data_IF_025115750411
#
_entry.id   IF_025115750411
#
_cell.length_a   1.000
_cell.length_b   1.000
_cell.length_c   1.000
_cell.angle_alpha   90.00
_cell.angle_beta   90.00
_cell.angle_gamma   90.00
#
_symmetry.space_group_name_H-M   'P 1'
#
loop_
_entity.id
_entity.type
_entity.pdbx_description
1 polymer ?
#
# COMPACT_ATOMS: atom_id res chain seq x y z
N UNK A 1 23.64 -23.53 17.21
CA UNK A 1 22.94 -22.57 18.28
C UNK A 1 21.81 -22.77 18.81
N UNK A 2 21.98 -22.54 19.90
CA UNK A 2 21.12 -23.46 21.48
C UNK A 2 19.63 -22.52 20.90
N UNK A 3 18.80 -23.52 21.24
CA UNK A 3 16.90 -22.79 20.83
C UNK A 3 16.94 -21.58 21.18
N UNK A 4 17.16 -21.17 22.96
CA UNK A 4 16.56 -19.51 23.36
C UNK A 4 17.39 -18.29 22.61
N UNK A 5 18.66 -18.93 21.63
CA UNK A 5 19.48 -17.66 21.17
C UNK A 5 18.91 -17.82 19.52
N UNK A 6 18.57 -18.84 19.26
CA UNK A 6 17.61 -18.78 18.01
C UNK A 6 16.27 -17.80 18.16
N UNK A 7 15.89 -18.45 19.11
CA UNK A 7 14.11 -17.57 19.35
C UNK A 7 14.60 -16.23 19.27
N UNK A 8 15.24 -15.80 20.56
CA UNK A 8 15.90 -14.14 20.26
C UNK A 8 16.05 -13.62 18.97
N UNK A 9 17.19 -14.40 18.50
CA UNK A 9 17.01 -13.65 16.75
C UNK A 9 16.43 -13.53 15.82
N UNK A 10 15.23 -14.57 15.98
CA UNK A 10 13.84 -14.75 15.27
C UNK A 10 12.86 -13.21 15.85
N UNK A 11 12.96 -13.18 17.22
CA UNK A 11 12.33 -11.93 17.55
C UNK A 11 13.13 -10.75 17.64
N UNK A 12 14.14 -10.61 17.42
CA UNK A 12 15.14 -9.51 16.78
C UNK A 12 15.47 -9.33 15.40
N UNK A 13 15.19 -10.52 14.61
CA UNK A 13 14.93 -9.70 13.03
C UNK A 13 13.81 -9.02 12.53
N UNK A 14 14.05 -8.80 11.22
CA UNK A 14 12.85 -8.10 10.35
C UNK A 14 11.86 -8.63 10.31
N UNK A 15 11.20 -10.13 10.55
CA UNK A 15 10.26 -11.29 10.18
C UNK A 15 9.17 -10.59 10.97
N UNK A 16 8.88 -10.70 12.32
CA UNK A 16 7.71 -9.87 12.80
C UNK A 16 7.34 -8.74 11.90
N UNK A 17 8.10 -7.20 11.60
CA UNK A 17 7.88 -6.41 11.06
C UNK A 17 7.16 -6.62 9.62
N UNK A 18 8.15 -7.59 9.03
CA UNK A 18 7.87 -7.85 7.86
C UNK A 18 6.36 -8.37 7.40
N UNK A 19 5.92 -9.34 8.15
CA UNK A 19 4.61 -9.88 8.61
C UNK A 19 3.27 -8.84 8.55
N UNK A 20 3.79 -8.01 10.12
CA UNK A 20 2.92 -7.46 9.96
C UNK A 20 2.56 -6.10 9.39
N UNK A 21 3.34 -5.50 8.42
CA UNK A 21 3.60 -4.91 7.11
C UNK A 21 2.84 -5.61 6.16
N UNK A 22 3.21 -6.76 5.78
CA UNK A 22 2.10 -7.53 5.07
C UNK A 22 0.59 -7.58 5.20
N UNK A 23 0.04 -8.44 6.43
CA UNK A 23 -0.81 -8.04 7.19
C UNK A 23 -1.82 -6.43 6.63
N UNK A 24 -0.79 -5.45 7.50
CA UNK A 24 -1.19 -3.94 7.31
C UNK A 24 -1.49 -4.00 5.70
N UNK A 25 -0.70 -4.30 4.64
CA UNK A 25 -0.84 -3.91 3.53
C UNK A 25 -2.02 -5.14 2.87
N UNK A 26 -2.34 -6.32 3.19
CA UNK A 26 -3.57 -6.72 2.86
C UNK A 26 -4.83 -6.13 3.32
N UNK A 27 -5.37 -5.99 4.62
CA UNK A 27 -5.93 -5.26 5.38
C UNK A 27 -6.67 -3.59 4.42
N UNK A 28 -5.45 -2.89 3.97
CA UNK A 28 -5.45 -2.01 3.67
C UNK A 28 -5.52 -1.90 2.05
N UNK A 29 -5.59 -2.80 1.23
CA UNK A 29 -6.06 -3.17 -0.09
C UNK A 29 -7.26 -3.78 -0.34
N UNK A 30 -7.69 -4.68 0.33
CA UNK A 30 -9.04 -5.04 0.65
C UNK A 30 -10.59 -3.88 0.54
N UNK A 31 -11.19 -3.61 -0.08
CA UNK A 31 -12.25 -3.42 0.00
C UNK A 31 -13.47 -3.48 0.91
N UNK A 32 -13.77 -2.54 2.14
CA UNK A 32 -14.04 -3.16 3.02
C UNK A 32 -15.51 -3.35 2.91
N UNK A 33 -15.95 -2.30 1.72
CA UNK A 33 -17.44 -2.70 1.40
C UNK A 33 -17.75 -3.28 0.14
N UNK A 34 -18.92 -4.01 -0.50
CA UNK A 34 -19.07 -4.57 -1.94
C UNK A 34 -18.50 -3.14 -2.91
N UNK A 35 -18.67 -3.65 -3.94
CA UNK A 35 -18.59 -2.79 -5.13
C UNK A 35 -19.83 -2.22 -5.48
N UNK A 36 -19.53 -0.87 -5.95
CA UNK A 36 -20.92 0.12 -6.02
C UNK A 36 -21.80 -0.61 -7.19
N UNK A 37 -23.17 -0.46 -7.24
CA UNK A 37 -23.90 -1.29 -8.24
C UNK A 37 -23.71 -0.47 -9.25
N UNK A 38 -23.98 -1.07 -10.81
CA UNK A 38 -23.35 0.00 -11.60
C UNK A 38 -24.30 0.59 -12.03
N UNK A 39 -25.21 1.39 -11.64
CA UNK A 39 -26.09 2.19 -11.88
C UNK A 39 -25.32 3.49 -10.69
N UNK A 40 -25.28 3.41 -9.87
CA UNK A 40 -24.20 4.24 -9.25
C UNK A 40 -23.11 4.48 -9.68
N UNK A 41 -22.60 3.52 -10.15
CA UNK A 41 -20.86 3.66 -11.16
C UNK A 41 -21.85 4.86 -12.39
N UNK A 42 -22.46 4.77 -13.18
CA UNK A 42 -23.02 5.17 -14.45
C UNK A 42 -23.50 6.30 -14.52
N UNK A 43 -24.10 6.85 -13.38
CA UNK A 43 -23.81 8.10 -12.32
C UNK A 43 -22.91 9.28 -12.50
N UNK A 44 -21.18 8.40 -12.97
CA UNK A 44 -20.09 9.31 -13.26
C UNK A 44 -20.09 9.07 -14.28
N UNK A 45 -19.79 9.56 -15.24
CA UNK A 45 -19.67 9.85 -16.44
C UNK A 45 -18.39 9.15 -16.92
N UNK A 46 -17.90 8.25 -17.38
CA UNK A 46 -16.88 7.36 -18.11
C UNK A 46 -16.11 8.28 -19.06
N UNK A 47 -15.77 8.97 -18.68
CA UNK A 47 -14.26 9.59 -19.93
C UNK A 47 -13.72 8.24 -20.90
N UNK A 48 -13.04 8.30 -21.76
CA UNK A 48 -11.89 7.17 -22.44
C UNK A 48 -10.77 6.45 -21.54
N UNK A 49 -10.39 7.57 -20.71
CA UNK A 49 -9.46 7.44 -19.53
C UNK A 49 -9.76 7.10 -18.75
N UNK A 50 -11.10 7.22 -17.94
CA UNK A 50 -11.16 6.25 -16.59
C UNK A 50 -12.15 4.81 -17.33
N UNK A 51 -12.41 4.43 -18.32
CA UNK A 51 -12.19 3.33 -18.61
C UNK A 51 -10.66 2.22 -18.39
N UNK A 52 -9.72 3.25 -19.19
CA UNK A 52 -8.41 2.24 -19.14
C UNK A 52 -7.89 2.30 -18.07
N UNK A 53 -8.46 3.71 -17.03
CA UNK A 53 -8.17 3.86 -15.52
C UNK A 53 -8.93 2.63 -14.81
N UNK A 54 -10.09 2.15 -14.80
CA UNK A 54 -11.01 1.40 -14.52
C UNK A 54 -10.53 -0.02 -14.78
N UNK A 55 -9.88 -0.33 -15.58
CA UNK A 55 -9.77 -1.17 -15.99
C UNK A 55 -8.44 -1.67 -16.00
N UNK A 56 -7.11 -0.90 -15.50
CA UNK A 56 -5.98 -0.79 -14.78
C UNK A 56 -6.17 -1.22 -13.19
N UNK A 57 -7.32 -0.28 -12.17
CA UNK A 57 -7.51 -0.59 -11.00
C UNK A 57 -8.50 -1.94 -10.41
N UNK A 58 -8.69 -2.28 -11.78
CA UNK A 58 -9.26 -3.82 -11.44
C UNK A 58 -8.77 -5.04 -11.18
N UNK A 59 -7.22 -4.98 -11.95
CA UNK A 59 -5.81 -5.85 -11.90
C UNK A 59 -5.01 -5.68 -11.47
N UNK A 60 -4.51 -4.07 -11.22
CA UNK A 60 -3.34 -3.68 -10.08
C UNK A 60 -3.04 -3.58 -9.06
N UNK A 61 -4.05 -3.55 -8.06
CA UNK A 61 -4.51 -3.65 -6.35
C UNK A 61 -3.70 -5.47 -6.38
N UNK A 62 -4.79 -6.10 -6.66
CA UNK A 62 -4.59 -7.90 -6.55
C UNK A 62 -3.25 -8.39 -6.72
N UNK A 63 -2.52 -7.65 -7.88
CA UNK A 63 -1.26 -7.95 -8.64
C UNK A 63 -0.04 -7.47 -7.63
N UNK A 64 -0.62 -6.12 -7.75
CA UNK A 64 0.49 -5.40 -5.99
C UNK A 64 0.79 -6.41 -5.07
N UNK A 65 -0.57 -6.71 -4.52
CA UNK A 65 -0.76 -7.21 -3.00
C UNK A 65 -0.32 -8.67 -2.86
N UNK A 66 -0.88 -9.34 -4.05
CA UNK A 66 -0.10 -10.71 -4.46
C UNK A 66 1.31 -10.71 -4.64
N UNK A 67 1.92 -9.48 -4.74
CA UNK A 67 3.58 -9.53 -5.11
C UNK A 67 3.72 -8.73 -4.38
N UNK A 68 3.43 -7.99 -3.10
CA UNK A 68 4.54 -7.84 -1.69
C UNK A 68 4.19 -8.85 -0.67
N UNK A 69 2.76 -9.91 -1.04
CA UNK A 69 3.02 -10.60 0.01
C UNK A 69 3.63 -11.89 -0.50
N UNK A 70 3.76 -12.25 -1.18
CA UNK A 70 5.03 -13.30 -2.32
C UNK A 70 6.15 -12.94 -1.64
N UNK A 71 6.88 -11.79 -1.88
CA UNK A 71 8.17 -11.15 -1.66
C UNK A 71 8.18 -11.01 0.01
N UNK A 72 7.14 -11.11 0.57
CA UNK A 72 7.38 -10.61 1.92
C UNK A 72 7.89 -12.20 2.47
N UNK A 73 6.58 -13.28 2.18
CA UNK A 73 6.96 -14.12 2.47
C UNK A 73 8.70 -15.02 2.12
N UNK A 74 8.98 -14.69 0.95
CA UNK A 74 10.17 -15.43 0.19
C UNK A 74 11.11 -14.51 1.29
N UNK A 75 11.41 -13.34 1.57
CA UNK A 75 12.14 -12.62 2.44
C UNK A 75 12.16 -13.25 3.44
N UNK A 76 11.00 -13.64 4.36
CA UNK A 76 10.90 -13.99 5.75
C UNK A 76 11.18 -15.96 5.57
N UNK A 77 11.34 -16.40 4.16
CA UNK A 77 11.81 -17.75 4.53
C UNK A 77 13.53 -17.89 4.18
N UNK A 78 14.51 -16.93 3.72
CA UNK A 78 15.57 -16.79 3.32
C UNK A 78 15.97 -16.54 4.93
N UNK A 79 15.57 -15.19 5.49
CA UNK A 79 16.31 -15.03 6.77
C UNK A 79 15.77 -16.40 7.53
N UNK A 80 14.89 -17.00 7.77
CA UNK A 80 14.54 -18.08 8.68
C UNK A 80 16.10 -19.05 8.20
N UNK A 81 16.09 -19.20 6.84
CA UNK A 81 17.68 -19.83 6.60
C UNK A 81 18.60 -19.66 7.43
N UNK A 82 18.63 -18.24 7.26
CA UNK A 82 19.97 -17.46 8.01
C UNK A 82 20.22 -17.89 9.57
N UNK A 83 19.10 -17.85 10.31
CA UNK A 83 18.59 -18.23 11.84
C UNK A 83 18.79 -19.49 12.10
N UNK A 84 18.01 -20.47 11.17
CA UNK A 84 18.13 -21.61 11.54
C UNK A 84 18.29 -22.97 9.71
N UNK A 85 19.60 -22.93 10.00
CA UNK A 85 19.75 -23.40 8.27
C UNK A 85 19.87 -24.90 8.64
N UNK A 86 19.75 -26.00 9.53
CA UNK A 86 19.35 -26.94 10.16
C UNK A 86 17.85 -27.46 9.91
N UNK A 87 17.12 -26.41 9.56
CA UNK A 87 15.51 -26.58 9.82
C UNK A 87 14.69 -27.45 8.49
N UNK A 88 13.65 -28.20 8.17
CA UNK A 88 13.24 -28.24 6.78
C UNK A 88 12.95 -27.63 6.27
N UNK A 89 12.71 -25.88 6.41
CA UNK A 89 12.18 -24.87 5.65
C UNK A 89 13.28 -24.32 5.37
N UNK A 90 14.25 -24.35 5.78
CA UNK A 90 15.76 -24.47 4.83
C UNK A 90 16.27 -24.71 3.46
N UNK A 91 15.55 -26.25 3.57
CA UNK A 91 16.07 -27.41 2.45
C UNK A 91 14.94 -26.58 1.34
N UNK A 92 13.41 -25.79 1.68
CA UNK A 92 12.73 -25.45 0.83
C UNK A 92 13.37 -24.15 0.19
N UNK A 93 14.27 -23.51 0.40
CA UNK A 93 14.63 -21.78 -0.55
C UNK A 93 16.34 -22.24 -0.85
N UNK A 94 16.50 -21.84 -2.29
CA UNK A 94 16.95 -22.43 -3.19
C UNK A 94 18.55 -21.82 -2.51
N UNK A 95 19.29 -22.32 -2.69
CA UNK A 95 20.71 -21.72 -2.36
C UNK A 95 21.22 -20.70 -3.12
N UNK A 96 20.82 -20.82 -4.63
CA UNK A 96 21.19 -19.13 -5.42
C UNK A 96 20.15 -18.19 -5.01
N UNK A 97 19.42 -17.80 -4.04
CA UNK A 97 19.01 -16.82 -3.63
C UNK A 97 19.80 -16.12 -2.46
N UNK A 98 20.23 -15.00 -3.14
CA UNK A 98 21.27 -14.67 -1.91
C UNK A 98 20.05 -14.14 -0.19
N UNK A 99 21.56 -14.43 0.90
CA UNK A 99 20.92 -14.34 2.17
C UNK A 99 20.96 -12.90 2.27
N UNK A 100 19.84 -12.23 2.92
CA UNK A 100 19.81 -10.59 2.70
C UNK A 100 20.23 -10.38 4.07
N UNK A 101 20.89 -9.43 5.22
CA UNK A 101 21.32 -8.96 6.25
C UNK A 101 19.84 -9.34 7.39
N UNK A 102 19.58 -9.97 7.97
CA UNK A 102 18.34 -10.13 8.88
C UNK A 102 18.23 -8.94 9.94
N UNK A 103 19.57 -7.80 9.91
CA UNK A 103 19.39 -6.17 10.91
C UNK A 103 17.89 -5.49 10.56
N UNK A 104 17.73 -5.44 11.86
CA UNK A 104 16.52 -4.14 11.54
C UNK A 104 17.45 -2.70 11.55
N UNK A 105 17.22 -1.91 10.13
CA UNK A 105 17.82 -0.75 9.75
C UNK A 105 17.02 0.51 10.02
N UNK A 106 17.41 1.69 10.55
CA UNK A 106 16.77 2.84 10.38
C UNK A 106 15.98 2.81 9.47
N UNK A 107 16.34 2.65 8.20
CA UNK A 107 15.25 2.41 7.04
C UNK A 107 14.34 2.21 6.88
N UNK A 108 14.66 0.73 7.88
CA UNK A 108 13.56 0.05 7.52
C UNK A 108 12.63 0.26 8.39
N UNK A 109 12.75 0.78 9.92
CA UNK A 109 12.43 1.06 10.98
C UNK A 109 11.26 1.70 10.67
N UNK A 110 11.80 3.34 9.36
CA UNK A 110 11.20 4.51 9.01
C UNK A 110 10.13 3.98 8.29
N UNK A 111 10.24 3.06 7.36
CA UNK A 111 9.33 2.39 6.20
C UNK A 111 8.11 1.42 7.10
N UNK A 112 8.38 0.43 8.13
CA UNK A 112 7.49 -0.06 8.99
C UNK A 112 6.78 1.12 9.48
N UNK A 113 7.16 2.42 10.15
CA UNK A 113 6.48 3.23 11.25
C UNK A 113 5.34 3.38 10.22
N UNK A 114 5.76 4.07 8.71
CA UNK A 114 5.37 4.45 7.41
C UNK A 114 3.96 4.06 6.90
N UNK A 115 3.92 2.50 7.09
CA UNK A 115 3.19 1.81 6.80
C UNK A 115 2.26 1.66 8.09
N UNK A 116 2.62 1.75 9.12
CA UNK A 116 1.43 1.78 10.02
C UNK A 116 0.73 2.46 10.36
N UNK A 117 1.69 3.50 10.41
CA UNK A 117 0.74 5.36 10.59
C UNK A 117 -0.13 5.34 9.30
N UNK A 118 0.22 4.54 7.58
CA UNK A 118 -0.76 4.88 6.95
C UNK A 118 -1.80 3.72 7.08
N UNK A 119 -1.75 2.70 8.19
CA UNK A 119 -2.60 1.60 8.13
C UNK A 119 -3.74 2.47 9.07
N UNK A 120 -3.48 2.93 9.86
CA UNK A 120 -4.38 3.20 10.94
C UNK A 120 -4.74 4.71 10.25
N UNK A 121 -4.41 5.21 9.65
CA UNK A 121 -4.96 6.77 8.66
C UNK A 121 -5.94 6.34 7.81
N UNK A 122 -5.95 5.04 7.09
CA UNK A 122 -6.64 4.37 6.19
C UNK A 122 -7.82 3.44 6.78
N UNK A 123 -8.10 2.87 7.60
CA UNK A 123 -9.19 2.73 8.69
C UNK A 123 -9.61 3.28 9.12
N UNK A 124 -8.84 4.88 9.85
CA UNK A 124 -9.93 5.68 10.29
C UNK A 124 -10.79 6.32 8.95
N UNK A 125 -10.14 6.09 7.86
CA UNK A 125 -10.91 6.89 6.81
C UNK A 125 -11.72 5.85 6.45
N UNK A 126 -12.04 4.18 6.54
CA UNK A 126 -12.36 3.95 6.35
C UNK A 126 -13.72 3.55 7.27
N UNK A 127 -13.41 3.68 8.34
CA UNK A 127 -14.35 4.20 9.54
C UNK A 127 -15.15 5.43 9.44
N UNK A 128 -14.59 6.30 9.29
CA UNK A 128 -15.19 7.77 8.73
C UNK A 128 -16.40 7.73 7.61
N UNK A 129 -15.91 6.89 6.58
CA UNK A 129 -17.00 7.27 5.44
C UNK A 129 -17.80 5.32 5.54
N UNK A 130 -17.21 4.96 6.12
CA UNK A 130 -18.60 3.74 6.71
C UNK A 130 -19.03 2.69 5.23
N UNK A 131 -19.73 2.74 4.98
CA UNK A 131 -21.05 2.20 3.36
C UNK A 131 -20.52 2.90 2.66
N UNK A 132 -20.06 4.30 2.01
CA UNK A 132 -20.12 5.15 1.21
C UNK A 132 -18.47 4.60 0.81
N UNK A 133 -17.41 4.06 1.44
CA UNK A 133 -15.90 4.09 1.28
C UNK A 133 -16.06 2.74 0.06
N UNK A 134 -15.63 3.47 -1.04
CA UNK A 134 -15.49 2.36 -2.62
C UNK A 134 -14.03 2.69 -2.90
N UNK A 135 -14.01 1.67 -3.86
CA UNK A 135 -12.17 1.76 -4.43
C UNK A 135 -12.91 2.64 -5.92
N UNK A 136 -14.19 2.41 -6.48
CA UNK A 136 -14.58 3.18 -7.70
C UNK A 136 -14.87 4.36 -7.39
N UNK A 137 -14.81 5.14 -8.30
CA UNK A 137 -16.03 6.72 -7.98
C UNK A 137 -17.53 6.22 -8.50
N UNK A 138 -17.78 6.08 -7.21
CA UNK A 138 -19.82 5.99 -7.45
C UNK A 138 -20.54 7.44 -6.39
N UNK A 139 -21.23 7.70 -6.56
CA UNK A 139 -22.16 7.81 -5.98
C UNK A 139 -23.11 7.12 -5.77
N UNK A 140 -23.17 7.09 -4.20
CA UNK A 140 -24.31 6.32 -3.73
C UNK A 140 -25.72 6.35 -3.65
N UNK A 141 -26.68 6.06 -3.58
CA UNK A 141 -28.33 6.38 -3.72
C UNK A 141 -28.27 7.06 -2.26
N UNK A 142 -27.76 6.94 -1.12
CA UNK A 142 -27.85 7.62 0.32
C UNK A 142 -26.42 8.07 0.81
N UNK A 143 -25.78 9.11 -0.66
CA UNK A 143 -24.21 9.77 -0.64
C UNK A 143 -24.50 10.77 0.33
N UNK A 144 -23.58 11.06 1.44
CA UNK A 144 -23.33 12.45 2.20
C UNK A 144 -22.01 11.93 2.32
N UNK A 145 -21.49 13.94 2.41
CA UNK A 145 -20.44 14.92 2.11
C UNK A 145 -19.74 14.10 4.07
N UNK A 146 -18.98 13.80 3.82
CA UNK A 146 -18.34 13.48 5.29
C UNK A 146 -17.15 14.18 5.37
N UNK A 147 -17.29 14.81 6.64
CA UNK A 147 -16.51 16.31 6.96
C UNK A 147 -16.26 15.94 8.26
N UNK A 148 -16.19 15.16 9.11
CA UNK A 148 -15.42 14.24 10.56
C UNK A 148 -14.63 13.20 9.72
N UNK A 149 -13.37 13.05 11.44
CA UNK A 149 -12.47 12.65 11.55
C UNK A 149 -11.06 12.85 10.55
N UNK A 150 -10.56 11.78 9.64
CA UNK A 150 -9.35 12.52 8.76
C UNK A 150 -10.24 13.12 8.18
N UNK A 151 -11.03 13.69 7.66
CA UNK A 151 -11.81 14.31 6.69
C UNK A 151 -11.90 15.69 7.27
N UNK A 152 -12.16 16.15 8.37
CA UNK A 152 -11.62 17.17 9.15
C UNK A 152 -10.29 17.99 8.29
N UNK A 153 -9.27 17.67 8.29
CA UNK A 153 -7.62 17.85 8.13
C UNK A 153 -7.22 18.22 6.59
N UNK A 154 -8.12 16.98 6.15
CA UNK A 154 -7.71 16.67 4.65
C UNK A 154 -8.86 16.37 3.77
N UNK A 155 -9.25 16.24 2.47
CA UNK A 155 -9.66 15.94 1.38
C UNK A 155 -9.83 14.86 1.64
N UNK A 156 -8.46 14.34 0.93
CA UNK A 156 -8.05 13.20 0.35
C UNK A 156 -7.87 11.87 1.47
N UNK A 157 -7.99 12.01 2.64
CA UNK A 157 -6.76 11.53 3.63
C UNK A 157 -6.39 9.58 3.68
N UNK A 158 -7.91 9.03 3.03
CA UNK A 158 -7.08 7.72 2.33
C UNK A 158 -6.18 7.54 1.34
N UNK A 159 -6.30 8.54 0.55
CA UNK A 159 -5.58 8.17 -0.54
C UNK A 159 -3.65 8.85 0.09
N UNK A 160 -3.91 9.45 0.88
CA UNK A 160 -2.39 9.99 1.63
C UNK A 160 -2.13 8.78 2.55
N UNK A 161 -2.95 8.03 3.32
CA UNK A 161 -2.65 7.15 3.78
C UNK A 161 -2.25 5.83 3.03
N UNK A 162 -2.42 5.38 1.47
CA UNK A 162 -2.22 4.70 0.66
C UNK A 162 -0.59 5.07 -0.02
N UNK A 163 -0.44 6.39 0.43
CA UNK A 163 1.06 7.24 -0.10
C UNK A 163 2.17 6.61 0.54
N UNK A 164 1.71 6.47 2.06
CA UNK A 164 2.38 6.53 3.24
C UNK A 164 2.81 4.96 3.22
N UNK A 165 2.13 3.89 2.95
CA UNK A 165 1.91 2.58 2.91
C UNK A 165 2.88 2.12 1.97
N UNK A 166 3.13 3.00 0.76
CA UNK A 166 3.52 2.31 -0.43
C UNK A 166 4.47 2.91 -0.33
N UNK A 167 4.62 3.81 -0.11
CA UNK A 167 6.64 4.33 0.37
C UNK A 167 7.17 3.45 1.90
N UNK A 168 6.36 3.45 2.68
CA UNK A 168 6.76 2.26 4.21
C UNK A 168 7.16 1.14 3.32
N UNK A 169 6.47 0.81 2.45
CA UNK A 169 6.48 -1.13 1.59
C UNK A 169 8.00 -1.08 0.88
N UNK A 170 8.22 0.62 -0.04
CA UNK A 170 9.17 0.41 -0.32
C UNK A 170 10.51 0.65 0.11
N UNK A 171 10.81 1.38 1.49
CA UNK A 171 11.67 1.43 1.76
C UNK A 171 11.89 0.14 2.80
N UNK A 172 10.79 -0.83 3.14
CA UNK A 172 11.16 -2.03 3.55
C UNK A 172 11.56 -3.28 2.67
N UNK A 173 11.19 -2.77 1.25
CA UNK A 173 11.73 -4.26 0.53
C UNK A 173 12.58 -3.64 -0.77
N UNK A 174 12.89 -2.39 -0.34
CA UNK A 174 14.39 -2.07 -1.63
C UNK A 174 15.47 -1.31 -0.56
N UNK A 175 15.24 -1.29 0.99
CA UNK A 175 16.20 -1.10 1.81
C UNK A 175 17.64 -1.98 1.44
N UNK A 176 18.76 -1.97 2.32
CA UNK A 176 19.36 -2.74 2.45
C UNK A 176 19.22 -3.73 2.96
N UNK A 177 20.17 -4.93 2.15
CA UNK A 177 19.49 -5.96 2.91
C UNK A 177 17.90 -6.67 2.75
N UNK A 178 17.70 -5.93 1.45
CA UNK A 178 16.64 -6.79 1.35
C UNK A 178 16.14 -7.64 0.12
N UNK A 179 15.35 -8.44 0.00
CA UNK A 179 15.54 -9.36 -0.99
C UNK A 179 15.53 -8.91 -2.29
N UNK A 180 14.58 -7.89 -2.81
CA UNK A 180 14.37 -6.97 -3.98
C UNK A 180 15.17 -5.68 -4.07
N UNK A 181 15.96 -5.32 -3.24
CA UNK A 181 17.53 -4.48 -2.83
C UNK A 181 18.31 -4.74 -3.50
N UNK A 182 18.40 -6.50 -3.13
CA UNK A 182 19.87 -7.42 -3.86
C UNK A 182 19.56 -7.82 -4.86
N UNK A 183 18.35 -7.91 -5.39
CA UNK A 183 18.12 -8.19 -6.90
C UNK A 183 18.13 -6.90 -7.97
N UNK A 184 18.23 -5.87 -7.35
CA UNK A 184 18.39 -4.85 -8.27
C UNK A 184 19.96 -4.69 -8.16
N UNK A 185 20.30 -4.92 -6.76
CA UNK A 185 22.02 -4.39 -6.88
C UNK A 185 23.10 -5.44 -7.66
N UNK A 186 24.49 -4.55 -8.09
CA UNK A 186 25.27 -5.63 -8.73
C UNK A 186 25.86 -6.86 -8.92
N UNK A 187 24.91 -7.93 -9.18
CA UNK A 187 25.68 -8.93 -9.29
C UNK A 187 25.03 -10.04 -10.18
N UNK A 188 23.63 -9.73 -10.14
CA UNK A 188 22.84 -11.20 -10.46
C UNK A 188 22.41 -10.72 -11.84
N UNK A 189 21.80 -11.86 -12.61
CA UNK A 189 21.35 -12.11 -14.34
C UNK A 189 20.69 -10.38 -14.07
N UNK A 190 20.84 -9.62 -15.84
CA UNK A 190 19.99 -9.17 -16.26
C UNK A 190 18.36 -8.90 -16.02
N UNK A 191 17.46 -10.18 -15.99
CA UNK A 191 16.33 -10.55 -15.88
C UNK A 191 15.92 -10.05 -14.63
N UNK A 192 16.78 -10.23 -13.02
CA UNK A 192 16.19 -10.07 -12.17
C UNK A 192 15.93 -8.50 -11.72
N UNK A 193 17.52 -8.04 -12.22
CA UNK A 193 17.10 -6.36 -12.49
C UNK A 193 16.08 -5.86 -13.11
N UNK A 194 15.58 -6.13 -14.23
CA UNK A 194 14.72 -5.61 -15.29
C UNK A 194 13.53 -6.03 -14.18
N UNK A 195 12.99 -7.58 -13.78
CA UNK A 195 12.29 -7.65 -12.44
C UNK A 195 11.99 -6.81 -11.46
N UNK A 196 13.13 -6.50 -10.90
CA UNK A 196 13.01 -5.51 -10.03
C UNK A 196 12.85 -3.95 -10.05
N UNK A 197 12.89 -3.51 -11.44
CA UNK A 197 12.66 -2.41 -11.73
C UNK A 197 11.34 -2.08 -12.24
N UNK A 198 10.63 -3.08 -12.80
CA UNK A 198 9.39 -3.18 -13.26
C UNK A 198 9.08 -3.46 -11.99
N UNK A 199 8.88 -4.24 -11.26
CA UNK A 199 7.97 -4.34 -10.13
C UNK A 199 7.73 -2.68 -9.31
N UNK A 200 9.01 -1.95 -9.02
CA UNK A 200 9.38 -0.20 -8.60
C UNK A 200 8.25 0.23 -9.79
N UNK A 201 8.44 0.57 -10.84
CA UNK A 201 7.90 0.91 -12.18
C UNK A 201 6.25 0.89 -11.85
N UNK A 202 5.76 -0.67 -11.67
CA UNK A 202 4.88 -0.80 -11.23
C UNK A 202 3.91 0.20 -10.13
N UNK A 203 4.84 0.52 -9.25
CA UNK A 203 4.37 0.80 -7.95
C UNK A 203 4.26 2.22 -8.05
N UNK A 204 4.94 2.88 -8.88
CA UNK A 204 5.15 4.24 -9.06
C UNK A 204 4.16 4.98 -9.57
N UNK A 205 3.88 3.58 -10.80
CA UNK A 205 2.36 4.48 -11.60
C UNK A 205 1.20 3.78 -10.79
N UNK A 206 0.96 3.44 -10.04
CA UNK A 206 -0.06 3.20 -9.10
C UNK A 206 -0.34 4.52 -8.32
N UNK A 207 0.70 4.44 -8.07
CA UNK A 207 0.85 5.82 -6.94
C UNK A 207 -0.06 7.44 -7.77
N UNK A 208 1.32 7.51 -8.82
CA UNK A 208 0.98 8.39 -9.46
C UNK A 208 -0.75 8.32 -10.48
N UNK A 209 -1.26 7.23 -10.83
CA UNK A 209 -2.56 7.04 -11.59
C UNK A 209 -4.09 7.29 -10.02
N UNK A 210 -3.80 7.23 -8.93
CA UNK A 210 -4.23 7.38 -7.69
C UNK A 210 -4.23 8.70 -7.32
N UNK A 211 -2.86 9.73 -7.65
CA UNK A 211 -2.86 11.13 -6.64
C UNK A 211 -3.93 11.52 -7.91
N UNK A 212 -3.32 11.56 -9.45
CA UNK A 212 -4.39 11.81 -10.54
C UNK A 212 -6.04 12.14 -10.04
N UNK A 213 -6.34 11.08 -9.65
CA UNK A 213 -7.91 10.52 -9.55
C UNK A 213 -8.51 11.47 -8.50
N UNK A 214 -7.22 12.03 -7.57
CA UNK A 214 -8.06 12.93 -6.54
C UNK A 214 -8.82 14.21 -7.01
N UNK A 215 -8.48 14.81 -8.00
CA UNK A 215 -8.95 15.84 -8.67
C UNK A 215 -10.24 15.63 -9.51
N UNK A 216 -10.31 14.31 -9.85
CA UNK A 216 -12.09 13.82 -10.86
C UNK A 216 -12.30 13.55 -9.67
N UNK A 217 -12.25 12.89 -8.34
CA UNK A 217 -13.25 12.94 -7.20
C UNK A 217 -13.79 14.38 -6.64
N UNK A 218 -12.82 14.97 -6.43
CA UNK A 218 -13.36 16.45 -5.96
C UNK A 218 -14.41 17.10 -6.83
N UNK A 219 -14.05 17.33 -8.13
CA UNK A 219 -15.10 17.49 -9.50
C UNK A 219 -16.30 16.67 -9.55
N UNK A 220 -16.50 15.11 -8.93
CA UNK A 220 -17.51 14.53 -8.69
C UNK A 220 -18.07 15.13 -7.67
N UNK A 221 -17.38 15.25 -6.36
CA UNK A 221 -18.33 15.40 -4.87
C UNK A 221 -18.62 16.73 -5.18
N UNK A 222 -17.80 18.00 -6.16
CA UNK A 222 -18.06 19.19 -6.03
C UNK A 222 -19.76 19.40 -7.12
N UNK A 223 -20.29 18.84 -7.86
CA UNK A 223 -20.81 18.43 -8.86
C UNK A 223 -21.83 18.20 -7.98
N UNK A 224 -22.20 17.37 -7.28
CA UNK A 224 -23.35 16.32 -6.31
C UNK A 224 -23.28 17.39 -4.93
N UNK A 225 -22.87 17.65 -4.24
CA UNK A 225 -22.55 18.33 -3.18
C UNK A 225 -23.13 20.30 -3.42
N UNK A 226 -22.22 20.69 -4.71
CA UNK A 226 -22.25 21.93 -4.42
C UNK A 226 -21.76 22.80 -3.61
N UNK A 227 -22.74 23.50 -2.97
CA UNK A 227 -22.12 24.76 -2.18
C UNK A 227 -21.71 24.05 -0.70
N UNK A 228 -21.81 23.09 -0.07
CA UNK A 228 -21.92 22.02 1.25
C UNK A 228 -20.17 21.38 0.58
N UNK A 229 -20.08 21.21 -0.40
CA UNK A 229 -18.38 21.06 -0.96
C UNK A 229 -17.99 22.36 -0.96
N UNK A 230 -18.38 23.29 -1.47
CA UNK A 230 -17.28 24.94 -1.49
C UNK A 230 -16.90 24.86 -0.23
N UNK A 231 -18.09 25.48 0.70
CA UNK A 231 -17.74 25.37 2.11
C UNK A 231 -16.88 24.81 3.04
N UNK A 232 -17.15 23.58 3.02
CA UNK A 232 -16.28 22.42 3.45
C UNK A 232 -14.45 22.57 2.77
N UNK A 233 -14.41 22.55 1.65
CA UNK A 233 -13.22 22.63 0.71
C UNK A 233 -12.53 24.01 0.94
N UNK A 234 -13.25 25.10 1.65
CA UNK A 234 -12.93 26.14 1.90
C UNK A 234 -11.78 26.12 3.47
N UNK A 235 -12.97 25.45 4.26
CA UNK A 235 -12.02 25.02 5.58
C UNK A 235 -10.76 23.82 5.86
N UNK A 236 -10.96 22.89 4.73
CA UNK A 236 -10.05 22.03 4.53
C UNK A 236 -9.25 22.46 3.08
N UNK A 237 -8.16 23.28 3.15
CA UNK A 237 -7.96 23.58 1.41
C UNK A 237 -6.81 22.49 1.09
N UNK A 238 -6.18 21.69 2.25
CA UNK A 238 -5.51 20.62 1.84
C UNK A 238 -5.37 19.24 1.29
N UNK A 239 -5.45 19.02 0.17
CA UNK A 239 -6.17 17.95 -0.70
C UNK A 239 -5.17 16.50 -0.43
N UNK A 240 -4.04 16.48 0.01
CA UNK A 240 -3.64 15.14 0.48
C UNK A 240 -2.66 15.05 1.48
N UNK A 241 -1.64 16.46 1.46
CA UNK A 241 -0.76 16.30 2.09
C UNK A 241 -1.69 16.98 3.40
N UNK A 242 -1.43 17.36 5.19
CA UNK A 242 -1.55 18.30 5.67
C UNK A 242 -0.68 19.62 5.23
N UNK A 243 -1.08 20.77 5.30
CA UNK A 243 -0.15 21.98 4.76
C UNK A 243 0.58 22.00 3.60
N UNK A 244 0.13 21.57 2.84
CA UNK A 244 0.35 21.60 1.43
C UNK A 244 -0.89 21.66 0.74
N UNK A 245 -1.34 22.67 -0.20
CA UNK A 245 -2.36 22.95 -1.02
C UNK A 245 -2.14 22.72 -2.45
#
# INVERSE_FOLDING_TARGET
>A
MGLPVAVASFLSSRIPFLLSNAIAFHVTTTAPNEPPKQSEQDAVKKGRWERIFASTISWLPPLAKLSVEYLTLCECAVIVRAIWPHSALSSLVPTFIPTPDPKVTPLFILGWFMTTAGTALRLASYRALGKLFTFELSIREDHVLVTSGPYAYVRHPSYTALLLIVIGCYLCQLGHGSLVGEWIKGTQPATKKVLGALWAAMWVFQVGALVGRTKKEDDMLRKEFGKDWDEWAKRVPARLIPFFF
#
